data_IF_430114325854
#
_entry.id   IF_430114325854
#
_cell.length_a   1.000
_cell.length_b   1.000
_cell.length_c   1.000
_cell.angle_alpha   90.00
_cell.angle_beta   90.00
_cell.angle_gamma   90.00
#
_symmetry.space_group_name_H-M   'P 1'
#
loop_
_entity.id
_entity.type
_entity.pdbx_description
1 polymer ?
#
# COMPACT_ATOMS: atom_id res chain seq x y z
N UNK A 1 15.65 -7.61 -34.78
CA UNK A 1 14.51 -7.22 -33.71
C UNK A 1 15.26 -7.23 -32.34
N UNK A 2 15.02 -6.05 -31.35
CA UNK A 2 15.41 -6.35 -30.31
C UNK A 2 13.62 -6.61 -29.46
N UNK A 3 14.13 -8.10 -28.89
CA UNK A 3 13.21 -8.43 -28.09
C UNK A 3 13.31 -7.71 -26.78
N UNK A 4 13.88 -6.91 -26.09
CA UNK A 4 14.06 -6.10 -25.17
C UNK A 4 14.21 -4.64 -25.03
N UNK A 5 13.39 -3.79 -24.66
CA UNK A 5 13.21 -2.36 -24.60
C UNK A 5 12.79 -2.11 -23.56
N UNK A 6 14.10 -0.41 -23.08
CA UNK A 6 13.35 0.17 -22.08
C UNK A 6 13.16 1.67 -22.22
N UNK A 7 12.04 1.87 -22.12
CA UNK A 7 11.09 3.16 -22.34
C UNK A 7 10.53 3.60 -20.92
N UNK A 8 10.98 4.69 -20.14
CA UNK A 8 10.64 5.23 -19.02
C UNK A 8 10.84 4.52 -18.24
N UNK A 9 12.24 4.18 -17.73
CA UNK A 9 12.12 3.01 -16.70
C UNK A 9 11.49 1.92 -16.96
N UNK A 10 10.02 1.56 -17.83
CA UNK A 10 9.69 0.18 -17.95
C UNK A 10 10.37 -0.56 -18.68
N UNK A 11 10.77 -1.79 -18.47
CA UNK A 11 11.75 -2.92 -18.89
C UNK A 11 10.28 -3.87 -19.72
N UNK A 12 10.54 -3.39 -21.16
CA UNK A 12 9.64 -4.70 -22.33
C UNK A 12 10.26 -5.48 -22.56
N UNK A 13 9.99 -6.72 -22.67
CA UNK A 13 10.14 -8.05 -23.04
C UNK A 13 8.75 -8.54 -23.83
N UNK A 14 9.62 -9.02 -25.00
CA UNK A 14 8.14 -9.13 -26.27
C UNK A 14 7.23 -8.48 -26.20
N UNK A 15 7.36 -7.36 -25.78
CA UNK A 15 6.38 -6.28 -25.45
C UNK A 15 5.51 -6.14 -24.79
N UNK A 16 5.91 -7.24 -23.50
CA UNK A 16 5.16 -7.30 -22.26
C UNK A 16 5.95 -6.91 -21.64
N UNK A 17 5.42 -6.12 -20.20
CA UNK A 17 5.71 -5.29 -19.23
C UNK A 17 6.43 -6.08 -18.07
N UNK A 18 7.35 -6.89 -18.74
CA UNK A 18 8.61 -7.30 -17.35
C UNK A 18 9.20 -7.09 -16.25
N UNK A 19 9.15 -5.72 -16.10
CA UNK A 19 9.54 -4.85 -14.81
C UNK A 19 9.92 -3.66 -15.22
N UNK A 20 10.81 -2.99 -14.19
CA UNK A 20 10.84 -1.43 -14.19
C UNK A 20 12.35 -1.36 -13.87
N UNK A 21 12.73 0.10 -13.49
CA UNK A 21 14.11 0.59 -13.75
C UNK A 21 13.89 1.15 -12.07
N UNK A 22 14.48 1.12 -10.99
CA UNK A 22 14.34 2.08 -9.74
C UNK A 22 15.84 2.02 -9.24
N UNK A 23 16.08 3.42 -8.99
CA UNK A 23 17.60 4.04 -8.34
C UNK A 23 18.96 3.26 -8.92
N UNK A 24 18.61 2.46 -10.63
CA UNK A 24 19.97 1.90 -11.32
C UNK A 24 19.94 0.52 -11.08
N UNK A 25 18.46 0.01 -10.07
CA UNK A 25 17.82 -1.70 -10.45
C UNK A 25 17.14 -1.37 -10.98
N UNK A 26 17.31 -2.77 -11.85
CA UNK A 26 15.75 -3.73 -12.30
C UNK A 26 15.09 -4.32 -11.67
N UNK A 27 14.43 -4.15 -11.55
CA UNK A 27 13.00 -4.56 -10.98
C UNK A 27 12.30 -5.82 -11.53
N UNK A 28 12.10 -6.90 -11.99
CA UNK A 28 12.07 -7.91 -12.74
C UNK A 28 10.78 -8.90 -12.15
N UNK A 29 9.87 -9.57 -12.87
CA UNK A 29 9.33 -10.75 -12.30
C UNK A 29 10.15 -11.93 -12.89
N UNK A 30 9.67 -12.49 -11.72
CA UNK A 30 10.49 -14.22 -12.25
C UNK A 30 10.26 -15.14 -13.29
N UNK A 31 8.68 -14.86 -13.66
CA UNK A 31 7.82 -15.00 -14.85
C UNK A 31 8.51 -15.12 -16.62
N UNK A 32 9.57 -13.92 -16.00
CA UNK A 32 10.26 -13.05 -17.15
C UNK A 32 11.97 -13.96 -17.12
N UNK A 33 12.14 -14.89 -15.93
CA UNK A 33 13.69 -14.70 -15.85
C UNK A 33 13.97 -15.95 -17.32
N UNK A 34 14.65 -15.40 -18.02
CA UNK A 34 15.62 -15.77 -19.20
C UNK A 34 17.21 -15.11 -19.14
N UNK A 35 17.88 -16.13 -19.39
CA UNK A 35 19.16 -15.78 -19.72
C UNK A 35 19.74 -14.75 -20.26
N UNK A 36 18.61 -14.40 -21.54
CA UNK A 36 18.59 -13.08 -22.42
C UNK A 36 18.20 -11.74 -21.67
N UNK A 37 17.11 -11.83 -21.27
CA UNK A 37 17.09 -10.57 -20.03
C UNK A 37 17.90 -10.06 -19.28
N UNK A 38 18.32 -11.42 -18.54
CA UNK A 38 18.98 -11.11 -17.41
C UNK A 38 20.74 -10.52 -18.13
N UNK A 39 21.20 -11.21 -19.13
CA UNK A 39 22.57 -10.61 -19.70
C UNK A 39 22.23 -9.30 -20.48
N UNK A 40 21.26 -8.93 -20.44
CA UNK A 40 20.81 -7.53 -21.26
C UNK A 40 20.95 -6.50 -20.09
N UNK A 41 20.08 -6.50 -19.13
CA UNK A 41 20.21 -5.81 -18.10
C UNK A 41 21.48 -5.81 -17.22
N UNK A 42 22.28 -6.73 -16.98
CA UNK A 42 23.36 -7.07 -15.96
C UNK A 42 24.78 -6.07 -16.85
N UNK A 43 24.86 -7.08 -18.42
CA UNK A 43 26.00 -6.81 -18.72
C UNK A 43 25.85 -5.74 -20.12
N UNK A 44 24.78 -5.35 -20.45
CA UNK A 44 24.74 -4.53 -21.07
C UNK A 44 24.14 -2.52 -20.98
N UNK A 45 23.31 -2.97 -19.95
CA UNK A 45 22.55 -1.76 -19.29
C UNK A 45 23.26 -1.29 -18.19
N UNK A 46 24.27 -2.30 -17.38
CA UNK A 46 25.18 -2.03 -16.12
C UNK A 46 24.09 -2.08 -14.79
N UNK A 47 22.64 -2.73 -15.03
CA UNK A 47 22.18 -3.01 -13.77
C UNK A 47 22.05 -4.08 -12.39
N UNK A 48 21.73 -3.07 -11.75
CA UNK A 48 21.64 -4.42 -10.37
C UNK A 48 20.49 -5.04 -10.96
N UNK A 49 20.35 -6.44 -10.84
CA UNK A 49 18.98 -6.94 -11.24
C UNK A 49 18.52 -7.79 -9.99
N UNK A 50 17.26 -7.35 -9.79
CA UNK A 50 16.14 -8.15 -8.47
C UNK A 50 15.12 -8.64 -9.28
N UNK A 51 14.76 -10.16 -8.78
CA UNK A 51 13.67 -10.65 -8.90
C UNK A 51 12.65 -11.10 -8.45
N UNK A 52 11.77 -10.01 -8.32
CA UNK A 52 10.81 -10.28 -7.52
C UNK A 52 8.58 -10.45 -8.02
N UNK A 53 8.49 -11.41 -7.56
CA UNK A 53 7.01 -12.13 -7.83
C UNK A 53 5.99 -10.95 -7.91
N UNK A 54 5.18 -10.85 -8.58
CA UNK A 54 4.11 -10.06 -9.19
C UNK A 54 4.12 -8.76 -9.46
N UNK A 55 5.62 -8.43 -10.02
CA UNK A 55 5.68 -7.15 -10.55
C UNK A 55 5.05 -7.25 -12.22
N UNK A 56 5.08 -8.57 -12.79
CA UNK A 56 4.04 -7.82 -14.10
C UNK A 56 2.19 -7.80 -13.86
N UNK A 57 2.13 -8.14 -12.80
CA UNK A 57 0.51 -8.41 -12.59
C UNK A 57 0.65 -6.74 -11.90
N UNK A 58 1.35 -6.33 -11.40
CA UNK A 58 1.17 -5.24 -10.43
C UNK A 58 1.49 -4.34 -11.94
N UNK A 59 2.75 -4.15 -13.25
CA UNK A 59 2.51 -3.25 -14.17
C UNK A 59 1.43 -3.46 -15.20
N UNK A 60 0.32 -4.52 -14.98
CA UNK A 60 -0.70 -4.48 -16.18
C UNK A 60 -1.48 -4.92 -15.76
N UNK A 61 -1.91 -4.46 -13.83
CA UNK A 61 -2.96 -3.72 -13.30
C UNK A 61 -2.63 -2.45 -12.83
N UNK A 62 -1.69 -1.86 -13.58
CA UNK A 62 -1.47 -0.48 -12.60
C UNK A 62 -1.75 -0.59 -11.46
N UNK A 63 -0.88 -1.20 -10.24
CA UNK A 63 -0.66 -0.90 -9.06
C UNK A 63 0.91 -0.51 -8.92
N UNK A 64 1.57 -0.62 -10.44
CA UNK A 64 3.32 -0.33 -10.15
C UNK A 64 3.08 0.65 -11.17
N UNK A 65 4.05 2.07 -10.99
CA UNK A 65 4.19 3.49 -12.36
C UNK A 65 5.15 3.11 -12.39
N UNK A 66 5.44 3.20 -13.81
CA UNK A 66 6.55 2.76 -14.72
C UNK A 66 7.37 3.67 -14.40
N UNK A 67 6.80 5.73 -14.61
CA UNK A 67 7.65 6.23 -14.99
C UNK A 67 8.02 7.10 -13.30
N UNK A 68 8.21 6.11 -12.32
CA UNK A 68 9.31 6.42 -11.25
C UNK A 68 8.94 5.92 -10.34
N UNK A 69 9.49 4.08 -10.62
CA UNK A 69 9.94 3.44 -9.21
C UNK A 69 9.31 2.82 -8.09
N UNK A 70 8.54 3.34 -7.56
CA UNK A 70 7.31 3.53 -6.38
C UNK A 70 6.09 2.63 -6.79
N UNK A 71 5.72 1.50 -6.14
CA UNK A 71 4.28 0.94 -6.11
C UNK A 71 3.56 2.06 -5.81
N UNK A 72 2.65 1.67 -6.83
CA UNK A 72 1.20 2.81 -7.32
C UNK A 72 0.65 3.32 -5.81
N UNK A 73 0.60 4.61 -5.80
CA UNK A 73 -0.33 4.84 -4.37
C UNK A 73 -1.45 4.13 -3.88
N UNK A 74 -0.88 3.60 -2.74
CA UNK A 74 -2.49 2.66 -2.11
C UNK A 74 -2.94 4.28 -1.95
N UNK A 75 -4.28 3.79 -1.77
CA UNK A 75 -5.81 4.75 -1.27
C UNK A 75 -5.28 4.27 0.23
N UNK A 76 -5.31 5.21 1.02
CA UNK A 76 -5.42 5.50 2.58
C UNK A 76 -6.40 5.45 3.54
N UNK A 77 -7.22 4.71 4.31
CA UNK A 77 -8.33 4.82 5.38
C UNK A 77 -7.72 5.06 6.36
N UNK A 78 -8.18 6.10 7.61
CA UNK A 78 -7.52 5.80 8.69
C UNK A 78 -9.16 5.60 9.63
N UNK A 79 -9.32 4.64 10.96
CA UNK A 79 -9.83 4.23 11.61
C UNK A 79 -9.86 4.46 12.88
N UNK A 80 -10.31 5.23 13.23
CA UNK A 80 -10.16 5.72 14.85
C UNK A 80 -11.31 5.56 15.74
N UNK A 81 -11.00 4.65 17.24
CA UNK A 81 -12.06 4.28 17.96
C UNK A 81 -13.25 5.33 18.14
N UNK A 82 -14.64 5.20 17.93
CA UNK A 82 -15.40 5.97 18.32
C UNK A 82 -15.18 6.32 19.57
N UNK A 83 -16.37 7.70 19.73
CA UNK A 83 -16.00 8.42 21.18
C UNK A 83 -16.65 7.51 22.12
N UNK A 84 -17.85 6.76 22.24
CA UNK A 84 -18.60 5.70 23.01
C UNK A 84 -17.89 4.71 23.86
N UNK A 85 -17.05 4.21 22.92
CA UNK A 85 -16.19 2.98 23.72
C UNK A 85 -15.79 3.16 24.62
N UNK A 86 -15.39 1.45 24.89
CA UNK A 86 -14.69 1.85 26.26
C UNK A 86 -13.46 2.94 26.24
N UNK A 87 -13.38 3.51 27.38
CA UNK A 87 -12.52 4.86 27.39
C UNK A 87 -10.63 3.71 27.67
N UNK A 88 -10.90 2.97 28.49
CA UNK A 88 -9.40 1.57 28.29
C UNK A 88 -9.05 1.45 27.19
N UNK A 89 -9.84 1.04 26.33
CA UNK A 89 -9.14 0.48 24.95
C UNK A 89 -8.20 1.68 24.12
N UNK A 90 -8.23 3.28 24.63
CA UNK A 90 -8.18 4.27 24.24
C UNK A 90 -6.54 4.85 24.46
N UNK A 91 -5.46 4.54 23.66
CA UNK A 91 -4.24 5.08 23.54
C UNK A 91 -3.42 3.85 24.75
N UNK A 92 -3.84 2.54 23.92
CA UNK A 92 -2.70 1.52 24.25
C UNK A 92 -2.22 1.03 23.29
N UNK A 93 -1.01 -0.38 23.37
CA UNK A 93 -0.44 -0.85 22.59
C UNK A 93 -1.30 -1.90 21.98
N UNK A 94 -0.78 -2.76 20.86
CA UNK A 94 -1.56 -3.78 20.22
C UNK A 94 -1.43 -5.01 21.29
N UNK A 95 -0.57 -5.54 21.89
CA UNK A 95 -0.16 -6.43 22.49
C UNK A 95 -1.29 -6.18 23.83
N UNK A 96 -1.33 -5.13 24.57
CA UNK A 96 -1.92 -4.74 25.78
C UNK A 96 -3.69 -4.86 25.33
N UNK A 97 -4.03 -4.49 24.16
CA UNK A 97 -5.45 -4.50 23.68
C UNK A 97 -6.06 -6.15 23.47
N UNK A 98 -4.97 -6.82 22.97
CA UNK A 98 -4.99 -8.29 23.28
C UNK A 98 -5.27 -8.94 24.51
N UNK A 99 -4.31 -8.72 25.46
CA UNK A 99 -4.64 -9.10 26.66
C UNK A 99 -5.86 -9.21 27.27
N UNK A 100 -6.43 -7.49 26.93
CA UNK A 100 -7.97 -6.88 28.15
C UNK A 100 -9.25 -6.81 27.51
N UNK A 101 -8.79 -7.16 25.90
CA UNK A 101 -10.12 -6.96 25.23
C UNK A 101 -9.94 -7.72 24.19
N UNK A 102 -8.93 -8.76 23.98
CA UNK A 102 -9.06 -9.64 22.79
C UNK A 102 -8.73 -8.58 21.06
N UNK A 103 -8.68 -9.15 20.19
CA UNK A 103 -8.78 -8.84 18.72
C UNK A 103 -9.59 -7.42 18.79
N UNK A 104 -9.16 -7.11 17.68
CA UNK A 104 -9.51 -5.35 17.45
C UNK A 104 -10.83 -5.56 16.78
N UNK A 105 -12.10 -5.23 17.19
CA UNK A 105 -13.52 -5.23 16.71
C UNK A 105 -13.68 -4.13 15.91
N UNK A 106 -14.10 -4.28 14.30
CA UNK A 106 -14.43 -3.22 13.58
C UNK A 106 -15.73 -2.53 13.96
N UNK A 107 -16.30 -2.98 14.87
CA UNK A 107 -17.71 -2.17 14.84
C UNK A 107 -17.30 -1.23 15.74
N UNK A 108 -16.35 -1.27 16.88
CA UNK A 108 -16.00 -0.09 17.31
C UNK A 108 -15.27 1.55 17.23
N UNK A 109 -14.99 0.53 15.73
CA UNK A 109 -14.15 2.14 14.97
C UNK A 109 -14.82 2.60 13.95
N UNK A 110 -14.54 3.94 13.66
CA UNK A 110 -15.11 4.71 12.70
C UNK A 110 -14.22 4.98 11.64
N UNK A 111 -14.61 5.43 10.48
CA UNK A 111 -13.71 5.84 9.38
C UNK A 111 -13.80 7.36 9.61
N UNK A 112 -12.18 8.20 9.68
CA UNK A 112 -12.21 9.09 9.84
C UNK A 112 -11.69 10.09 8.83
N UNK A 113 -11.02 9.40 7.45
CA UNK A 113 -10.37 9.79 6.38
C UNK A 113 -10.71 8.55 5.62
N UNK A 114 -11.13 8.69 4.21
CA UNK A 114 -10.59 7.90 3.15
C UNK A 114 -10.09 8.73 1.97
N UNK A 115 -9.22 8.13 1.28
CA UNK A 115 -8.71 9.35 -0.11
C UNK A 115 -7.11 8.55 -0.38
N UNK A 116 -7.00 9.41 -1.74
CA UNK A 116 -5.57 8.67 -2.18
C UNK A 116 -4.48 9.67 -1.02
N UNK A 117 -3.51 8.93 -0.97
CA UNK A 117 -1.74 9.13 -0.64
C UNK A 117 -0.96 9.00 -1.42
N UNK A 118 0.44 10.20 -1.48
CA UNK A 118 1.01 10.45 -1.97
C UNK A 118 2.46 9.60 -1.23
N UNK A 119 2.44 9.07 -0.76
CA UNK A 119 3.35 7.80 0.07
C UNK A 119 2.36 6.59 0.98
N UNK A 120 3.22 5.33 0.46
CA UNK A 120 2.93 4.55 0.83
C UNK A 120 3.92 4.35 2.75
N UNK A 121 4.34 4.44 2.99
CA UNK A 121 5.41 4.77 3.89
C UNK A 121 4.85 5.07 4.99
N UNK A 122 4.06 4.57 6.04
CA UNK A 122 3.51 4.14 7.35
C UNK A 122 3.97 5.62 8.06
N UNK A 123 5.53 5.94 8.52
CA UNK A 123 5.76 6.73 8.72
C UNK A 123 5.67 7.89 8.56
N UNK A 124 5.94 8.03 7.19
CA UNK A 124 5.73 9.57 6.61
C UNK A 124 3.97 9.78 6.87
N UNK A 125 2.99 8.87 6.22
CA UNK A 125 1.97 9.43 7.03
C UNK A 125 1.49 9.49 8.01
N UNK A 126 1.93 9.06 9.33
CA UNK A 126 1.79 9.22 10.34
C UNK A 126 2.32 10.62 10.55
N UNK A 127 2.85 11.55 10.02
CA UNK A 127 3.60 12.31 10.20
C UNK A 127 2.25 13.52 9.40
N UNK A 128 1.97 13.20 8.22
CA UNK A 128 0.92 13.87 7.82
C UNK A 128 0.06 13.53 8.36
N UNK A 129 -0.74 13.31 9.02
CA UNK A 129 -1.95 13.10 9.27
C UNK A 129 -1.57 13.80 11.07
N UNK A 130 -0.50 13.97 11.50
CA UNK A 130 -0.31 14.93 12.33
C UNK A 130 0.15 16.24 12.26
N UNK A 131 0.77 16.11 11.39
CA UNK A 131 1.22 17.98 11.07
C UNK A 131 0.66 18.73 10.01
N UNK A 132 -0.34 18.31 8.97
CA UNK A 132 -1.01 18.94 8.18
C UNK A 132 -2.25 17.81 7.91
N UNK A 133 -3.23 17.88 8.41
CA UNK A 133 -3.87 17.04 8.04
C UNK A 133 -4.94 17.42 7.06
N UNK A 134 -5.09 16.25 6.01
CA UNK A 134 -5.48 15.97 4.39
C UNK A 134 -7.06 16.75 4.75
N UNK A 135 -7.67 17.27 3.18
CA UNK A 135 -8.84 17.32 3.00
C UNK A 135 -9.83 16.35 3.24
N UNK A 136 -10.79 16.58 4.08
CA UNK A 136 -11.63 15.57 4.42
C UNK A 136 -11.44 14.32 5.80
N UNK A 137 -10.16 14.99 6.44
CA UNK A 137 -9.85 14.36 7.71
C UNK A 137 -10.70 14.87 8.96
N UNK A 138 -11.39 14.42 9.85
CA UNK A 138 -12.73 14.92 10.68
C UNK A 138 -12.56 13.76 11.97
N UNK A 139 -11.06 13.53 11.87
CA UNK A 139 -10.27 12.69 13.59
C UNK A 139 -9.70 13.64 13.98
N UNK A 140 -8.91 12.57 15.01
CA UNK A 140 -8.07 13.67 15.82
C UNK A 140 -6.87 13.00 15.24
N UNK A 141 -6.10 13.69 15.55
CA UNK A 141 -4.60 13.80 15.23
C UNK A 141 -4.15 11.76 15.44
N UNK A 142 -3.37 11.23 14.57
CA UNK A 142 -3.06 9.96 14.53
C UNK A 142 -2.24 9.60 16.35
N UNK A 143 -2.77 8.35 17.21
CA UNK A 143 -2.61 8.27 18.28
C UNK A 143 -2.65 7.17 18.02
N UNK A 144 -1.88 5.86 19.37
CA UNK A 144 -1.95 4.75 19.90
C UNK A 144 -3.77 4.20 19.65
N UNK A 145 -3.87 3.38 19.54
CA UNK A 145 -5.66 2.69 19.05
C UNK A 145 -5.93 2.72 17.56
N UNK A 146 -5.40 3.95 16.98
CA UNK A 146 -6.15 3.97 15.90
C UNK A 146 -5.04 2.89 14.78
N UNK A 147 -5.89 2.89 13.74
CA UNK A 147 -5.90 2.09 12.01
C UNK A 147 -5.79 2.66 11.46
N UNK A 148 -4.41 2.27 10.45
CA UNK A 148 -4.33 2.90 9.17
C UNK A 148 -4.42 1.42 8.40
N UNK A 149 -5.77 1.61 7.38
CA UNK A 149 -5.43 0.92 6.14
C UNK A 149 -4.66 1.42 4.92
N UNK A 150 -4.21 0.68 4.29
CA UNK A 150 -3.49 0.81 3.07
C UNK A 150 -4.15 -0.32 2.05
N UNK A 151 -4.98 0.57 0.99
CA UNK A 151 -5.95 -0.33 0.22
C UNK A 151 -5.82 0.07 -1.46
N UNK A 152 -5.83 -0.99 -2.22
CA UNK A 152 -5.91 -1.24 -3.56
C UNK A 152 -7.21 -1.63 -3.79
N UNK A 153 -7.79 -1.99 -5.33
CA UNK A 153 -8.38 -2.65 -5.64
C UNK A 153 -8.88 -4.33 -5.51
N UNK A 154 -7.93 -4.63 -4.69
CA UNK A 154 -7.70 -6.30 -4.71
C UNK A 154 -7.29 -6.52 -3.33
N UNK A 155 -6.63 -5.61 -2.44
CA UNK A 155 -5.86 -5.84 -1.31
C UNK A 155 -5.88 -5.21 -0.45
N UNK A 156 -6.24 -5.18 0.89
CA UNK A 156 -6.01 -4.02 1.99
C UNK A 156 -4.95 -4.73 3.24
N UNK A 157 -4.09 -3.96 3.78
CA UNK A 157 -3.84 -4.09 4.66
C UNK A 157 -3.59 -3.10 5.77
N UNK A 158 -3.48 -3.74 7.25
CA UNK A 158 -4.56 -2.85 8.35
C UNK A 158 -3.10 -3.05 9.34
N UNK A 159 -2.52 -1.86 9.71
CA UNK A 159 -1.82 -1.55 10.80
C UNK A 159 -2.53 -0.38 11.84
N UNK A 160 -1.92 -1.32 12.71
CA UNK A 160 -2.62 -0.60 14.54
C UNK A 160 -1.23 0.62 14.59
N UNK A 161 -1.70 1.35 15.48
CA UNK A 161 -0.84 2.30 15.53
C UNK A 161 -0.34 2.25 16.99
N UNK A 162 1.15 1.29 16.87
CA UNK A 162 1.74 1.16 18.39
C UNK A 162 2.50 2.26 19.48
N UNK A 163 3.10 1.82 19.93
CA UNK A 163 4.34 2.53 21.14
C UNK A 163 5.06 2.65 20.56
N UNK A 164 5.56 2.08 19.48
CA UNK A 164 6.45 1.90 19.08
C UNK A 164 6.55 1.41 17.37
N UNK A 165 5.86 2.89 16.02
CA UNK A 165 5.69 2.41 15.66
C UNK A 165 4.40 2.06 14.94
N UNK A 166 4.15 0.66 13.98
CA UNK A 166 3.02 0.06 13.56
C UNK A 166 3.05 -1.53 13.53
N UNK A 167 1.98 -2.18 13.69
CA UNK A 167 1.73 -3.56 13.71
C UNK A 167 0.50 -3.69 12.84
N UNK A 168 1.13 -4.98 11.94
CA UNK A 168 0.41 -5.25 10.62
C UNK A 168 -1.31 -5.89 11.70
N UNK A 169 -2.23 -6.00 11.48
CA UNK A 169 -3.35 -6.65 12.40
C UNK A 169 -4.65 -7.62 11.61
N UNK A 170 -4.52 -8.65 11.78
CA UNK A 170 -6.54 -9.03 10.70
C UNK A 170 -6.69 -8.47 11.21
N UNK A 171 -7.13 -7.33 10.86
CA UNK A 171 -8.37 -6.78 10.99
C UNK A 171 -9.59 -6.38 9.57
N UNK A 172 -10.72 -6.91 9.59
CA UNK A 172 -11.68 -7.27 8.64
C UNK A 172 -12.90 -6.39 8.92
N UNK A 173 -12.91 -5.22 8.45
CA UNK A 173 -13.93 -3.81 8.65
C UNK A 173 -15.40 -5.05 7.82
N UNK A 174 -16.64 -5.42 8.78
CA UNK A 174 -17.73 -5.37 8.14
C UNK A 174 -17.78 -4.63 6.14
N UNK A 175 -17.81 -5.77 5.43
CA UNK A 175 -17.46 -5.50 3.82
C UNK A 175 -17.90 -4.47 3.56
N UNK A 176 -17.42 -3.04 3.53
CA UNK A 176 -18.24 -1.71 2.99
C UNK A 176 -18.32 -2.06 1.51
N UNK A 177 -19.71 -2.31 1.20
CA UNK A 177 -19.91 -2.74 -0.37
C UNK A 177 -18.69 -1.55 -0.90
N UNK A 178 -17.89 -2.01 -1.64
CA UNK A 178 -17.70 -1.69 -3.10
C UNK A 178 -18.30 -0.34 -3.41
N UNK A 179 -17.80 0.88 -3.42
CA UNK A 179 -18.71 1.72 -4.00
C UNK A 179 -18.34 1.80 -5.79
N UNK A 180 -19.57 0.76 -6.13
CA UNK A 180 -19.92 0.58 -7.56
C UNK A 180 -20.27 2.43 -7.95
N UNK A 181 -19.17 2.63 -9.35
CA UNK A 181 -19.56 3.93 -9.42
C UNK A 181 -20.46 4.04 -9.99
N UNK A 182 -21.30 5.12 -10.08
CA UNK A 182 -22.98 5.69 -10.31
C UNK A 182 -23.07 5.15 -11.41
N UNK A 183 -24.18 4.06 -11.28
CA UNK A 183 -25.26 3.43 -12.29
C UNK A 183 -25.96 4.54 -12.94
N UNK A 184 -25.67 4.91 -14.21
CA UNK A 184 -25.78 5.65 -14.89
C UNK A 184 -27.36 4.94 -15.14
N UNK A 185 -28.26 5.35 -14.93
CA UNK A 185 -29.64 4.97 -14.95
C UNK A 185 -29.67 5.38 -16.89
N UNK A 186 -29.89 4.86 -17.83
CA UNK A 186 -30.68 5.22 -19.05
C UNK A 186 -32.02 5.43 -18.81
#
# INVERSE_FOLDING_TARGET
MNNIRIKNDLILYYGNKAGYIDNGKAVVDPLFQKDELRSYLTEKEGLELEWRSGVYEGLTERRIDPAGGAPLLKSCRVWQLRPDVDPMMKFIGYDELLERFGEPDPDNYRTVYNGEVDTNNLDELFARFNLAHPTGYEGHSLSMSDVIELYDKSVSSFHYVDRFGFKEIPFQPPEQELYQGPTMSM
#
